data_IF_027951580572
#
_entry.id   IF_027951580572
#
_cell.length_a   1.000
_cell.length_b   1.000
_cell.length_c   1.000
_cell.angle_alpha   90.00
_cell.angle_beta   90.00
_cell.angle_gamma   90.00
#
_symmetry.space_group_name_H-M   'P 1'
#
loop_
_entity.id
_entity.type
_entity.pdbx_description
1 polymer ?
#
# COMPACT_ATOMS: atom_id res chain seq x y z
N UNK A 1 -24.30 1.74 15.21
CA UNK A 1 -23.34 0.80 15.10
C UNK A 1 -22.78 0.57 15.93
N UNK A 2 -22.47 -0.35 16.77
CA UNK A 2 -21.61 -0.99 17.96
C UNK A 2 -19.62 -0.29 17.55
N UNK A 3 -19.70 0.89 17.25
CA UNK A 3 -18.25 0.63 16.75
C UNK A 3 -17.29 1.29 17.93
N UNK A 4 -16.12 0.96 18.46
CA UNK A 4 -15.52 1.92 19.19
C UNK A 4 -15.41 3.57 18.95
N UNK A 5 -15.86 4.59 20.34
CA UNK A 5 -15.48 5.86 20.06
C UNK A 5 -14.18 6.26 20.61
N UNK A 6 -13.63 7.20 20.59
CA UNK A 6 -12.50 7.32 20.90
C UNK A 6 -12.91 8.17 22.59
N UNK A 7 -11.85 7.93 23.90
CA UNK A 7 -11.98 7.76 24.50
C UNK A 7 -11.18 9.35 25.35
N UNK A 8 -12.03 9.25 26.66
CA UNK A 8 -11.63 10.78 27.09
C UNK A 8 -9.89 10.63 27.75
N UNK A 9 -9.71 11.82 27.58
CA UNK A 9 -7.95 11.36 27.29
C UNK A 9 -7.61 11.32 29.19
N UNK A 10 -8.44 11.42 30.57
CA UNK A 10 -8.26 10.89 31.66
C UNK A 10 -8.04 9.01 31.32
N UNK A 11 -8.76 8.49 30.40
CA UNK A 11 -8.73 7.22 30.38
C UNK A 11 -8.05 6.61 29.19
N UNK A 12 -7.34 7.32 28.58
CA UNK A 12 -6.30 7.46 27.59
C UNK A 12 -4.92 7.61 28.03
N UNK A 13 -4.67 8.45 29.18
CA UNK A 13 -3.49 8.70 30.17
C UNK A 13 -3.43 7.20 31.30
N UNK A 14 -4.61 6.93 31.64
CA UNK A 14 -4.27 5.83 32.50
C UNK A 14 -4.21 4.62 31.44
N UNK A 15 -4.71 4.39 30.70
CA UNK A 15 -4.97 3.09 29.46
C UNK A 15 -3.04 3.19 29.34
N UNK A 16 -2.44 4.24 29.05
CA UNK A 16 -1.37 4.05 28.53
C UNK A 16 -0.42 4.09 29.82
N UNK A 17 -0.50 4.87 30.46
CA UNK A 17 -0.16 3.63 32.17
C UNK A 17 0.03 2.31 32.50
N UNK A 18 -0.52 1.90 32.16
CA UNK A 18 -1.17 0.37 32.58
C UNK A 18 -0.61 -0.41 31.51
N UNK A 19 -0.21 -0.14 29.74
CA UNK A 19 0.24 -0.20 29.33
C UNK A 19 1.72 -0.52 29.38
N UNK A 20 2.19 0.88 29.79
CA UNK A 20 3.62 1.02 30.42
C UNK A 20 4.22 0.03 31.12
N UNK A 21 3.46 -0.50 32.51
CA UNK A 21 4.04 -1.27 33.23
C UNK A 21 3.68 -2.43 33.07
N UNK A 22 2.67 -2.97 32.08
CA UNK A 22 2.82 -4.39 31.42
C UNK A 22 3.44 -4.71 30.51
N UNK A 23 3.47 -3.59 29.43
CA UNK A 23 4.71 -3.86 28.17
C UNK A 23 5.94 -4.39 28.24
N UNK A 24 6.66 -3.64 29.12
CA UNK A 24 8.06 -4.33 29.79
C UNK A 24 8.38 -5.52 30.09
N UNK A 25 7.36 -6.54 30.15
CA UNK A 25 7.36 -7.63 30.92
C UNK A 25 6.90 -8.69 29.49
N UNK A 26 6.26 -8.53 28.51
CA UNK A 26 6.36 -8.83 27.53
C UNK A 26 7.09 -9.11 26.57
N UNK A 27 7.17 -10.52 26.27
CA UNK A 27 7.88 -11.19 24.92
C UNK A 27 7.06 -10.75 23.15
N UNK A 28 5.78 -11.00 23.30
CA UNK A 28 4.99 -10.46 22.09
C UNK A 28 4.20 -9.70 22.25
N UNK A 29 3.51 -8.67 21.31
CA UNK A 29 2.61 -7.33 21.58
C UNK A 29 1.98 -7.50 20.26
N UNK A 30 1.04 -7.76 19.68
CA UNK A 30 0.20 -7.53 18.93
C UNK A 30 -0.92 -6.56 18.89
N UNK A 31 -0.86 -5.18 18.03
CA UNK A 31 -1.46 -4.17 17.75
C UNK A 31 -2.74 -3.82 17.16
N UNK A 32 -4.05 -3.74 17.08
CA UNK A 32 -4.87 -3.66 16.49
C UNK A 32 -5.99 -2.89 16.17
N UNK A 33 -5.36 -1.80 17.01
CA UNK A 33 -6.65 -0.78 17.32
C UNK A 33 -6.59 0.10 15.78
N UNK A 34 -8.00 -0.25 15.28
CA UNK A 34 -8.86 0.78 14.26
C UNK A 34 -9.90 1.71 14.64
N UNK A 35 -9.86 2.87 14.08
CA UNK A 35 -11.02 3.43 14.10
C UNK A 35 -11.58 3.79 12.73
N UNK A 36 -12.47 3.27 12.01
CA UNK A 36 -13.38 3.62 10.60
C UNK A 36 -13.14 4.89 10.09
N UNK A 37 -12.50 5.51 9.21
CA UNK A 37 -12.92 6.51 9.12
C UNK A 37 -11.28 7.49 9.44
N UNK A 38 -10.12 7.27 10.10
CA UNK A 38 -9.59 7.60 11.36
C UNK A 38 -8.21 7.48 11.25
N UNK A 39 -6.93 7.87 11.32
CA UNK A 39 -5.67 7.17 11.54
C UNK A 39 -5.54 5.98 12.36
N UNK A 40 -4.52 5.57 12.73
CA UNK A 40 -4.39 4.58 13.79
C UNK A 40 -3.71 5.39 15.15
N UNK A 41 -4.03 5.36 16.76
CA UNK A 41 -4.03 5.83 17.88
C UNK A 41 -2.23 5.11 18.14
N UNK A 42 -1.65 6.06 18.53
CA UNK A 42 -0.63 5.13 18.79
C UNK A 42 -0.61 4.97 19.81
N UNK A 43 -0.81 4.27 20.64
CA UNK A 43 -0.97 3.45 21.77
C UNK A 43 0.32 2.74 22.09
N UNK A 44 1.31 2.07 21.78
CA UNK A 44 2.84 2.16 21.95
C UNK A 44 4.12 2.67 21.93
N UNK A 45 4.80 4.13 22.85
CA UNK A 45 5.24 4.79 22.25
C UNK A 45 7.37 4.20 22.21
N UNK A 46 7.58 5.26 21.78
CA UNK A 46 9.11 4.50 21.61
C UNK A 46 9.87 3.84 23.01
N UNK A 47 9.66 4.57 23.65
CA UNK A 47 10.21 4.64 25.47
C UNK A 47 9.22 2.53 25.72
N UNK A 48 8.13 2.91 25.93
CA UNK A 48 7.72 1.38 25.71
C UNK A 48 8.09 0.66 25.08
N UNK A 49 8.43 0.43 23.38
CA UNK A 49 9.32 -0.46 23.34
C UNK A 49 10.58 -0.26 23.79
N UNK A 50 11.58 0.61 24.18
CA UNK A 50 12.85 0.41 24.94
C UNK A 50 12.99 -0.09 26.23
N UNK A 51 11.48 -0.40 27.01
CA UNK A 51 11.78 -1.24 27.98
C UNK A 51 11.39 -2.22 27.84
N UNK A 52 10.80 -3.50 26.67
CA UNK A 52 10.98 -4.06 26.41
C UNK A 52 12.23 -5.03 26.32
N UNK A 53 12.59 -6.88 26.69
CA UNK A 53 13.12 -7.21 26.81
C UNK A 53 14.00 -7.43 25.74
N UNK A 54 15.56 -7.20 25.18
CA UNK A 54 15.73 -7.44 23.56
C UNK A 54 15.51 -8.54 23.03
N UNK A 55 15.48 -9.16 21.93
CA UNK A 55 14.29 -10.08 20.74
C UNK A 55 12.98 -10.31 21.43
N UNK A 56 12.41 -9.25 21.72
CA UNK A 56 11.00 -8.91 21.70
C UNK A 56 10.36 -8.65 20.43
N UNK A 57 9.00 -9.07 20.27
CA UNK A 57 8.25 -9.02 18.92
C UNK A 57 7.17 -7.92 19.18
N UNK A 58 6.89 -6.77 18.47
CA UNK A 58 5.46 -5.78 18.32
C UNK A 58 4.89 -6.72 16.62
N UNK A 59 3.93 -6.35 16.46
CA UNK A 59 3.00 -7.11 15.68
C UNK A 59 2.13 -5.92 15.47
N UNK A 60 2.36 -5.08 14.24
CA UNK A 60 1.43 -3.92 14.45
C UNK A 60 0.60 -4.00 12.82
N UNK A 61 -0.72 -4.68 13.55
CA UNK A 61 -1.84 -4.41 12.21
C UNK A 61 -2.57 -3.79 11.69
N UNK A 62 -2.36 -2.39 12.44
CA UNK A 62 -3.09 -1.05 12.11
C UNK A 62 -1.71 -0.25 11.15
N UNK A 63 -0.76 -0.47 11.08
CA UNK A 63 0.31 -0.17 10.14
C UNK A 63 -0.20 0.68 8.99
N UNK A 64 -1.14 0.29 7.98
CA UNK A 64 -1.43 0.61 6.81
C UNK A 64 -2.41 1.93 6.98
N UNK A 65 -2.43 2.18 8.08
CA UNK A 65 -3.27 3.76 8.84
C UNK A 65 -2.48 4.57 9.83
N UNK A 66 -1.18 4.12 9.71
CA UNK A 66 -0.18 5.01 10.42
C UNK A 66 0.23 3.91 11.71
N UNK A 67 0.02 2.95 11.79
CA UNK A 67 0.53 2.39 12.80
C UNK A 67 -0.20 2.51 14.46
N UNK A 68 -0.32 1.37 15.46
CA UNK A 68 -0.31 1.90 16.75
C UNK A 68 1.22 2.09 17.30
N UNK A 69 2.07 1.35 16.86
CA UNK A 69 3.57 1.46 17.36
C UNK A 69 4.28 2.56 17.20
N UNK A 70 5.27 3.54 17.85
CA UNK A 70 5.84 3.93 17.51
C UNK A 70 7.12 3.44 16.67
N UNK A 71 7.98 4.18 15.55
CA UNK A 71 9.13 3.45 14.96
C UNK A 71 8.33 2.40 14.04
N UNK A 72 7.06 1.69 13.96
CA UNK A 72 6.79 0.98 12.76
C UNK A 72 6.41 1.84 11.80
N UNK A 73 7.57 0.75 10.49
CA UNK A 73 7.34 1.23 9.05
C UNK A 73 6.69 0.54 8.42
N UNK A 74 5.89 0.98 7.20
CA UNK A 74 4.79 0.33 6.79
C UNK A 74 5.97 -0.52 5.55
N UNK A 75 5.24 -1.81 5.46
CA UNK A 75 5.75 -2.87 4.57
C UNK A 75 7.40 -3.44 5.53
N UNK A 76 7.43 -3.35 6.10
CA UNK A 76 9.07 -3.69 7.16
C UNK A 76 9.06 -4.01 8.51
N UNK A 77 10.00 -4.85 8.46
CA UNK A 77 10.57 -5.36 9.81
C UNK A 77 11.56 -4.43 10.31
N UNK A 78 11.46 -3.64 11.20
CA UNK A 78 12.04 -2.82 11.77
C UNK A 78 12.57 -3.43 13.17
N UNK A 79 14.31 -3.28 13.03
CA UNK A 79 14.90 -3.62 14.43
C UNK A 79 15.35 -2.50 15.53
N UNK A 80 15.23 -2.23 16.75
CA UNK A 80 15.05 -1.28 17.45
C UNK A 80 16.93 -1.26 18.32
N UNK A 81 17.35 -0.16 18.62
CA UNK A 81 18.82 -0.32 18.85
C UNK A 81 18.75 -0.92 20.40
N UNK A 82 17.55 -1.33 20.71
CA UNK A 82 17.02 -2.21 22.47
C UNK A 82 17.33 -4.18 21.60
N UNK A 83 17.12 -4.39 20.41
CA UNK A 83 16.87 -5.04 19.84
C UNK A 83 15.24 -6.05 19.63
N UNK A 84 14.49 -4.82 19.97
CA UNK A 84 13.26 -5.31 19.68
C UNK A 84 12.91 -5.32 18.18
N UNK A 85 12.16 -5.74 17.87
CA UNK A 85 11.89 -6.22 16.47
C UNK A 85 10.03 -5.98 16.42
N UNK A 86 9.86 -4.71 14.98
CA UNK A 86 8.52 -4.16 14.83
C UNK A 86 7.68 -4.71 13.57
N UNK A 87 7.21 -6.04 13.58
CA UNK A 87 6.91 -6.05 12.34
C UNK A 87 5.59 -5.35 11.41
N UNK A 88 5.54 -4.19 10.53
CA UNK A 88 4.91 -3.57 9.89
C UNK A 88 4.29 -3.89 9.01
N UNK A 89 3.81 -5.18 8.59
CA UNK A 89 3.99 -6.23 7.11
C UNK A 89 2.42 -5.13 6.42
N UNK A 90 2.34 -4.76 5.44
CA UNK A 90 1.45 -4.59 4.19
C UNK A 90 0.98 -6.05 4.01
N UNK A 91 -1.05 -5.59 3.87
CA UNK A 91 -1.67 -7.17 3.24
C UNK A 91 -1.15 -8.35 4.05
N UNK A 92 -1.50 -8.35 5.48
CA UNK A 92 -1.29 -9.34 5.99
C UNK A 92 -2.18 -10.79 5.40
N UNK A 93 -3.69 -10.30 4.96
CA UNK A 93 -4.30 -11.62 4.55
C UNK A 93 -3.73 -12.31 3.43
N UNK A 94 -2.76 -11.52 2.93
CA UNK A 94 -1.90 -12.16 1.65
C UNK A 94 -1.22 -12.75 1.82
N UNK A 95 -0.82 -12.92 3.01
CA UNK A 95 0.50 -13.58 3.45
C UNK A 95 -0.33 -14.88 4.17
N UNK A 96 -1.34 -15.21 4.21
CA UNK A 96 -2.04 -16.61 4.52
C UNK A 96 -3.07 -16.76 3.05
N UNK A 97 -2.91 -16.15 1.98
CA UNK A 97 -3.62 -16.23 0.74
C UNK A 97 -4.27 -17.35 0.35
N UNK A 98 -4.21 -18.71 0.75
CA UNK A 98 -5.01 -19.67 0.17
C UNK A 98 -6.48 -19.20 1.20
N UNK A 99 -6.16 -19.18 2.68
CA UNK A 99 -7.49 -19.20 3.39
C UNK A 99 -8.15 -18.21 3.26
N UNK A 100 -6.97 -16.73 2.97
CA UNK A 100 -7.97 -15.53 2.79
C UNK A 100 -8.86 -15.61 1.56
N UNK A 101 -7.88 -15.93 0.47
CA UNK A 101 -9.20 -16.21 -1.03
C UNK A 101 -10.57 -17.36 -0.70
N UNK A 102 -10.72 -18.22 -0.08
CA UNK A 102 -11.18 -18.97 0.20
C UNK A 102 -12.53 -18.18 1.10
N UNK A 103 -12.38 -17.90 2.22
CA UNK A 103 -13.12 -17.27 2.54
C UNK A 103 -13.68 -16.42 2.01
N UNK A 104 -12.84 -15.25 1.60
CA UNK A 104 -13.57 -14.05 0.59
C UNK A 104 -14.37 -14.32 -0.72
N UNK A 105 -13.88 -15.46 -0.99
CA UNK A 105 -15.20 -16.08 -2.33
C UNK A 105 -16.22 -16.70 -1.71
N UNK A 106 -16.10 -17.16 -0.43
CA UNK A 106 -17.23 -17.47 0.42
C UNK A 106 -18.37 -16.31 0.61
N UNK A 107 -17.81 -14.99 0.96
CA UNK A 107 -18.47 -14.18 1.52
C UNK A 107 -19.10 -13.62 -0.30
N UNK A 108 -17.85 -13.64 -1.33
CA UNK A 108 -18.98 -13.30 -2.76
C UNK A 108 -19.95 -13.65 -2.96
N UNK A 109 -19.51 -15.43 -2.74
CA UNK A 109 -20.24 -15.80 -3.52
C UNK A 109 -22.25 -15.98 -2.76
N UNK A 110 -21.94 -15.80 -1.20
CA UNK A 110 -23.37 -15.69 -0.57
C UNK A 110 -23.83 -14.52 -0.36
N UNK A 111 -22.70 -13.33 -0.78
CA UNK A 111 -23.51 -12.17 -1.30
C UNK A 111 -23.91 -12.14 -2.82
N UNK A 112 -23.86 -12.62 -3.92
CA UNK A 112 -24.53 -12.66 -5.31
C UNK A 112 -25.38 -13.61 -5.21
N UNK A 113 -25.59 -14.83 -4.28
CA UNK A 113 -26.54 -15.57 -4.18
C UNK A 113 -28.02 -14.36 -3.67
N UNK A 114 -27.98 -13.55 -2.83
CA UNK A 114 -29.00 -12.60 -2.83
C UNK A 114 -29.99 -11.64 -4.12
N UNK A 115 -28.76 -11.65 -5.26
CA UNK A 115 -29.12 -11.23 -6.54
C UNK A 115 -29.16 -12.29 -7.52
N UNK A 116 -29.28 -13.39 -7.48
CA UNK A 116 -29.28 -14.20 -8.59
C UNK A 116 -31.01 -15.03 -8.35
N UNK A 117 -31.66 -14.26 -9.41
CA UNK A 117 -33.45 -15.06 -9.94
C UNK A 117 -32.55 -16.58 -9.88
N UNK A 118 -33.18 -17.45 -9.00
CA UNK A 118 -32.88 -18.96 -9.22
C UNK A 118 -33.61 -19.27 -10.57
N UNK A 119 -35.13 -18.77 -11.13
CA UNK A 119 -35.37 -19.20 -11.95
C UNK A 119 -35.32 -19.09 -13.23
N UNK A 120 -34.79 -17.98 -13.65
CA UNK A 120 -34.17 -17.10 -14.92
C UNK A 120 -32.95 -17.55 -15.11
N UNK A 121 -32.12 -17.09 -14.04
CA UNK A 121 -30.89 -17.90 -14.09
C UNK A 121 -30.01 -16.26 -14.05
N UNK A 122 -30.90 -15.33 -13.90
CA UNK A 122 -30.29 -13.63 -14.39
C UNK A 122 -29.73 -13.25 -13.04
N UNK A 123 -28.84 -12.17 -12.91
CA UNK A 123 -28.56 -11.05 -12.10
C UNK A 123 -29.80 -10.20 -11.93
N UNK A 124 -30.47 -10.33 -10.51
CA UNK A 124 -31.46 -9.47 -10.44
C UNK A 124 -31.74 -8.44 -9.82
N UNK A 125 -30.61 -7.53 -9.67
CA UNK A 125 -30.06 -6.71 -8.13
C UNK A 125 -31.38 -5.48 -7.87
N UNK A 126 -32.05 -5.91 -6.66
CA UNK A 126 -33.12 -5.60 -6.11
C UNK A 126 -32.63 -4.49 -5.99
N UNK A 127 -32.62 -2.78 -6.33
CA UNK A 127 -32.25 -1.54 -6.17
C UNK A 127 -32.75 -1.50 -4.33
N UNK A 128 -33.97 -1.62 -3.96
CA UNK A 128 -34.74 -1.25 -3.22
C UNK A 128 -33.80 -2.07 -1.76
N UNK A 129 -33.60 -3.12 -2.14
CA UNK A 129 -32.48 -4.15 -0.71
C UNK A 129 -31.45 -3.01 -0.10
N UNK A 130 -31.75 -3.16 0.92
CA UNK A 130 -30.52 -2.27 2.39
C UNK A 130 -29.23 -2.59 1.74
N UNK A 131 -28.82 -4.07 1.91
CA UNK A 131 -27.54 -4.80 1.50
C UNK A 131 -27.12 -4.41 0.55
N UNK A 132 -27.97 -4.00 -1.23
CA UNK A 132 -27.51 -3.53 -2.17
C UNK A 132 -27.36 -1.60 -2.08
N UNK A 133 -28.49 -1.53 -1.65
CA UNK A 133 -28.50 0.16 -1.11
C UNK A 133 -27.23 0.26 -0.07
N UNK A 134 -26.66 -0.44 0.42
CA UNK A 134 -25.16 -0.01 1.51
C UNK A 134 -24.49 -0.60 1.20
N UNK A 135 -24.22 -1.20 -0.26
CA UNK A 135 -22.72 -1.52 -0.80
C UNK A 135 -22.79 -1.14 -1.90
N UNK A 136 -24.08 -0.48 -3.00
CA UNK A 136 -23.89 0.09 -4.41
C UNK A 136 -23.30 1.24 -4.39
N UNK A 137 -22.01 1.97 -4.89
CA UNK A 137 -21.22 3.17 -5.13
C UNK A 137 -21.80 3.58 -6.15
N UNK A 138 -21.76 3.25 -7.48
CA UNK A 138 -21.98 3.80 -8.57
C UNK A 138 -23.52 2.52 -9.35
N UNK A 139 -24.30 2.89 -10.44
CA UNK A 139 -25.25 2.36 -11.16
C UNK A 139 -25.62 3.19 -12.30
N UNK A 140 -25.80 2.48 -13.39
CA UNK A 140 -25.94 3.39 -15.07
C UNK A 140 -24.71 4.85 -15.25
N UNK A 141 -23.56 4.44 -14.48
CA UNK A 141 -22.53 5.50 -14.75
C UNK A 141 -22.72 6.81 -13.98
N UNK A 142 -23.71 6.55 -12.52
CA UNK A 142 -23.82 7.99 -12.09
C UNK A 142 -23.49 6.90 -10.38
N UNK A 143 -22.76 8.58 -9.61
CA UNK A 143 -22.89 7.70 -8.01
C UNK A 143 -24.41 7.81 -7.65
N UNK A 144 -24.32 6.93 -6.55
CA UNK A 144 -25.60 6.34 -5.94
C UNK A 144 -25.52 6.35 -4.79
N UNK A 145 -24.33 6.37 -3.70
CA UNK A 145 -24.48 6.14 -2.37
C UNK A 145 -24.36 7.13 -1.67
N UNK A 146 -25.03 8.04 -0.74
CA UNK A 146 -25.44 9.16 -0.61
C UNK A 146 -23.62 9.56 0.18
N UNK A 147 -23.17 8.62 0.95
CA UNK A 147 -21.54 9.54 1.16
C UNK A 147 -20.74 9.43 0.25
N UNK A 148 -21.13 9.46 -1.28
CA UNK A 148 -20.05 9.59 -2.30
C UNK A 148 -20.46 10.74 -3.20
N UNK A 149 -22.03 10.75 -3.08
CA UNK A 149 -22.72 11.33 -4.15
C UNK A 149 -22.15 13.28 -4.13
N UNK A 150 -21.72 13.51 -3.11
CA UNK A 150 -21.40 14.85 -3.09
C UNK A 150 -19.70 15.05 -3.60
N UNK A 151 -19.16 14.33 -3.57
CA UNK A 151 -17.29 14.14 -4.31
C UNK A 151 -17.77 14.13 -5.78
N UNK A 152 -19.07 13.63 -6.47
CA UNK A 152 -19.04 13.24 -7.72
C UNK A 152 -19.48 15.06 -8.14
N UNK A 153 -20.06 16.04 -7.30
CA UNK A 153 -20.72 17.18 -8.15
C UNK A 153 -19.84 18.29 -8.12
N UNK A 154 -17.98 17.75 -7.06
CA UNK A 154 -17.10 18.73 -7.73
C UNK A 154 -17.04 18.33 -9.12
N UNK A 155 -16.60 19.21 -9.91
CA UNK A 155 -16.03 19.14 -11.51
C UNK A 155 -14.86 18.37 -11.07
N UNK A 156 -14.46 17.42 -12.21
CA UNK A 156 -12.93 17.33 -12.13
C UNK A 156 -12.38 18.61 -13.03
N UNK A 157 -11.74 19.33 -12.72
CA UNK A 157 -11.06 20.20 -13.76
C UNK A 157 -10.07 19.07 -14.77
N UNK A 158 -10.95 19.94 -15.75
CA UNK A 158 -10.69 18.61 -16.88
C UNK A 158 -8.89 17.82 -17.02
N UNK A 159 -8.56 16.92 -17.28
CA UNK A 159 -7.35 16.66 -17.62
C UNK A 159 -7.25 16.84 -19.17
N UNK A 160 -6.15 18.11 -19.14
CA UNK A 160 -5.40 19.03 -20.01
C UNK A 160 -4.77 17.73 -21.27
N UNK A 161 -4.97 17.73 -22.20
CA UNK A 161 -3.88 16.38 -23.17
C UNK A 161 -2.70 17.20 -22.75
N UNK A 162 -1.86 16.06 -22.59
CA UNK A 162 -0.22 16.93 -22.55
C UNK A 162 0.29 16.72 -24.01
N UNK A 163 0.25 17.82 -24.52
CA UNK A 163 0.99 17.90 -25.64
C UNK A 163 1.96 17.32 -25.95
N UNK A 164 1.55 16.11 -26.95
CA UNK A 164 3.05 15.24 -28.31
C UNK A 164 4.28 16.01 -28.28
N UNK A 165 4.89 16.06 -27.62
CA UNK A 165 6.41 16.91 -28.20
C UNK A 165 6.94 16.32 -29.55
N UNK A 166 7.12 17.68 -30.58
CA UNK A 166 7.46 17.88 -31.89
C UNK A 166 9.18 16.92 -31.43
N UNK A 167 9.28 15.83 -32.37
CA UNK A 167 10.72 15.02 -32.69
C UNK A 167 12.00 16.73 -33.01
N UNK A 168 12.76 16.62 -32.72
CA UNK A 168 14.10 17.41 -32.88
C UNK A 168 14.47 17.30 -34.37
N UNK A 169 14.77 18.30 -34.79
CA UNK A 169 15.32 18.42 -36.49
C UNK A 169 16.52 18.29 -36.79
N UNK A 170 16.84 17.07 -37.44
CA UNK A 170 18.29 17.13 -37.46
C UNK A 170 18.96 18.72 -38.54
N UNK A 171 19.84 18.99 -37.76
CA UNK A 171 20.41 19.78 -39.01
C UNK A 171 21.61 19.02 -39.68
N UNK A 172 22.21 19.63 -41.07
CA UNK A 172 23.46 18.76 -41.42
C UNK A 172 24.15 20.04 -42.75
N UNK A 173 25.15 20.21 -42.90
CA UNK A 173 26.09 21.15 -43.25
C UNK A 173 26.46 21.84 -44.03
N UNK A 174 27.33 22.69 -44.24
CA UNK A 174 28.08 23.12 -45.29
C UNK A 174 29.84 24.01 -44.27
N UNK A 175 30.50 23.52 -44.48
CA UNK A 175 31.31 23.66 -46.27
C UNK A 175 32.21 24.99 -45.51
N UNK A 176 33.54 24.73 -46.10
CA UNK A 176 34.44 23.88 -46.25
C UNK A 176 36.12 24.49 -46.54
N UNK A 177 37.09 23.68 -47.00
CA UNK A 177 38.73 23.62 -47.38
C UNK A 177 39.51 24.24 -45.72
N UNK A 178 40.80 24.24 -46.37
CA UNK A 178 41.70 23.28 -47.01
C UNK A 178 43.01 23.27 -46.70
N UNK A 179 44.20 22.25 -46.54
CA UNK A 179 44.19 21.02 -47.13
C UNK A 179 44.58 20.35 -45.79
N UNK A 180 45.37 18.80 -45.56
CA UNK A 180 46.25 18.16 -46.33
C UNK A 180 46.57 16.86 -45.31
N UNK A 181 46.92 15.50 -45.75
CA UNK A 181 47.78 14.87 -46.52
C UNK A 181 48.96 14.71 -46.68
N UNK A 182 49.66 13.64 -47.15
CA UNK A 182 49.36 12.22 -47.13
C UNK A 182 50.68 10.76 -46.59
N UNK A 183 49.95 9.85 -46.40
CA UNK A 183 50.43 8.83 -47.21
C UNK A 183 49.45 7.47 -46.62
N UNK A 184 49.38 6.17 -47.45
CA UNK A 184 49.05 4.35 -47.22
C UNK A 184 50.01 4.09 -46.72
N UNK A 185 49.92 2.74 -46.36
CA UNK A 185 50.24 1.88 -46.60
C UNK A 185 49.61 0.37 -46.26
N UNK A 186 50.10 -0.84 -46.29
CA UNK A 186 49.14 -1.74 -46.87
C UNK A 186 49.18 -2.97 -45.85
N UNK A 187 48.59 -4.31 -45.54
CA UNK A 187 49.04 -5.24 -44.80
C UNK A 187 49.18 -6.43 -45.53
N UNK A 188 49.21 -7.61 -44.80
CA UNK A 188 50.29 -8.26 -43.99
C UNK A 188 50.91 -9.62 -44.31
N UNK A 189 51.80 -9.64 -43.37
CA UNK A 189 52.05 -11.35 -43.90
C UNK A 189 52.91 -12.27 -42.71
N UNK A 190 52.60 -13.07 -42.30
CA UNK A 190 52.92 -14.57 -41.55
C UNK A 190 54.98 -14.98 -42.10
N UNK A 191 55.14 -15.10 -40.91
CA UNK A 191 55.95 -16.27 -40.95
C UNK A 191 57.04 -16.56 -39.30
N UNK A 192 57.10 -16.93 -38.67
CA UNK A 192 57.70 -18.16 -37.80
C UNK A 192 59.10 -17.80 -37.78
N UNK A 193 60.00 -18.36 -36.26
CA UNK A 193 61.37 -18.85 -35.83
C UNK A 193 61.86 -17.65 -35.77
N UNK A 194 63.20 -17.32 -34.60
CA UNK A 194 63.35 -18.49 -33.80
C UNK A 194 64.87 -17.88 -32.66
N UNK A 195 64.54 -18.82 -31.40
CA UNK A 195 65.92 -19.19 -30.60
C UNK A 195 66.66 -17.85 -30.36
N UNK A 196 66.29 -17.44 -28.82
CA UNK A 196 67.39 -17.12 -27.69
C UNK A 196 66.64 -16.79 -26.58
#
# INVERSE_FOLDING_TARGET
GGYAKEMSKEYQAKQAALTAEHIAKQDIVITTALIPGRPAPKLVSAQMVASMKPGSVLVDLAVERGGNVEGAVPGKVVTTANGVKIVGHLNVPGRVAASASLLYAKNLFAFLETMVDKGSKQIAINRDDELVKATMLTDAGKVVHPNFAKAAETPSEQAAPAKAEKPAKTEKPAAAKKPAAPKKAAPPKKSSQGDA
#
